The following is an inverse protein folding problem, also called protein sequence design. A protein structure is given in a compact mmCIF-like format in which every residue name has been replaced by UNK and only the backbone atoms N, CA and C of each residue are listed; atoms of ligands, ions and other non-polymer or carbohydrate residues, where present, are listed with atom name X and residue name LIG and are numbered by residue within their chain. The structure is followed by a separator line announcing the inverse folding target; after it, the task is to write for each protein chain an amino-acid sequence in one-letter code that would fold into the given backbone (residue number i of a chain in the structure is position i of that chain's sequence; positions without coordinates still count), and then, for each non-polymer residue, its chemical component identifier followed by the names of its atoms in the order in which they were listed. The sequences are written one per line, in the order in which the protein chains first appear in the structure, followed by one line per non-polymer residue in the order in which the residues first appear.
data_IF_492603875682
#
_entry.id   IF_492603875682
#
_cell.length_a   1.000
_cell.length_b   1.000
_cell.length_c   1.000
_cell.angle_alpha   90.00
_cell.angle_beta   90.00
_cell.angle_gamma   90.00
#
_symmetry.space_group_name_H-M   'P 1'
#
loop_
_entity.id
_entity.type
_entity.pdbx_description
1 polymer ?
#
# COMPACT_ATOMS: atom_id res chain seq x y z
N UNK A 1 -14.19 -20.56 -5.16
CA UNK A 1 -13.79 -20.85 -6.65
C UNK A 1 -14.10 -22.42 -7.04
N UNK A 2 -14.32 -22.57 -8.64
CA UNK A 2 -14.41 -23.54 -9.04
C UNK A 2 -14.13 -23.77 -10.47
N UNK A 3 -13.11 -24.67 -11.24
CA UNK A 3 -13.05 -24.74 -12.60
C UNK A 3 -13.82 -26.06 -12.88
N UNK A 4 -14.05 -26.44 -14.26
CA UNK A 4 -14.34 -27.74 -15.15
C UNK A 4 -13.28 -27.61 -16.39
N UNK A 5 -12.46 -28.84 -16.47
CA UNK A 5 -11.77 -29.17 -17.51
C UNK A 5 -12.30 -30.35 -18.42
N UNK A 6 -11.96 -30.28 -19.57
CA UNK A 6 -12.62 -31.36 -20.90
C UNK A 6 -11.57 -32.47 -20.09
N UNK A 7 -12.17 -33.71 -19.93
CA UNK A 7 -11.77 -34.48 -18.93
C UNK A 7 -11.04 -35.73 -20.30
N UNK A 8 -11.69 -35.52 -21.50
CA UNK A 8 -11.01 -36.31 -22.53
C UNK A 8 -10.02 -35.56 -22.96
N UNK A 9 -9.33 -34.01 -22.64
CA UNK A 9 -8.00 -33.42 -22.91
C UNK A 9 -7.29 -33.85 -22.23
N UNK A 10 -7.29 -34.38 -21.26
CA UNK A 10 -6.30 -34.65 -20.03
C UNK A 10 -5.26 -35.55 -19.97
N UNK A 11 -4.42 -35.05 -20.30
CA UNK A 11 -3.21 -36.81 -20.56
C UNK A 11 -2.94 -36.78 -18.95
N UNK A 12 -3.09 -38.05 -18.61
CA UNK A 12 -2.14 -38.90 -17.31
C UNK A 12 -2.80 -38.57 -16.22
N UNK A 13 -2.07 -38.12 -15.32
CA UNK A 13 -2.43 -37.80 -13.31
C UNK A 13 -2.09 -36.14 -13.74
N UNK A 14 -3.12 -35.45 -12.53
CA UNK A 14 -3.56 -34.75 -12.33
C UNK A 14 -2.26 -34.04 -11.24
N UNK A 15 -1.42 -33.02 -11.10
CA UNK A 15 -0.52 -32.29 -10.45
C UNK A 15 -0.44 -30.64 -10.39
N UNK A 16 -1.16 -30.53 -8.84
CA UNK A 16 -0.83 -28.64 -8.15
C UNK A 16 1.00 -28.80 -7.74
N UNK A 17 1.22 -27.84 -8.33
CA UNK A 17 2.53 -27.60 -8.58
C UNK A 17 3.17 -26.05 -8.49
N UNK A 18 4.56 -26.46 -8.16
CA UNK A 18 4.80 -24.89 -8.39
C UNK A 18 5.54 -25.05 -9.88
N UNK A 19 5.86 -24.25 -10.16
CA UNK A 19 6.54 -23.87 -11.76
C UNK A 19 7.84 -23.67 -11.85
N UNK A 20 8.55 -24.77 -12.39
CA UNK A 20 10.34 -24.61 -12.37
C UNK A 20 10.96 -22.92 -12.93
N UNK A 21 9.83 -22.48 -13.62
CA UNK A 21 10.31 -21.31 -14.62
C UNK A 21 10.54 -21.23 -15.62
N UNK A 22 9.84 -20.79 -16.71
CA UNK A 22 9.91 -20.52 -18.32
C UNK A 22 9.51 -21.87 -18.76
N UNK A 23 8.54 -22.34 -18.14
CA UNK A 23 7.81 -23.39 -18.76
C UNK A 23 6.42 -22.27 -19.59
N UNK A 24 6.00 -23.12 -20.86
CA UNK A 24 5.10 -22.02 -21.29
C UNK A 24 3.49 -22.12 -21.04
N UNK A 25 2.86 -21.85 -21.10
CA UNK A 25 1.50 -21.61 -20.70
C UNK A 25 0.39 -20.97 -21.55
N UNK A 26 -0.09 -21.42 -22.26
CA UNK A 26 -1.33 -20.38 -23.60
C UNK A 26 -2.76 -20.48 -22.65
N UNK A 27 -3.31 -19.60 -22.03
CA UNK A 27 -4.24 -18.84 -20.86
C UNK A 27 -5.56 -18.87 -22.30
N UNK A 28 -6.38 -18.92 -21.64
CA UNK A 28 -7.46 -18.99 -22.30
C UNK A 28 -8.42 -17.79 -22.42
N UNK A 29 -7.43 -16.65 -22.61
CA UNK A 29 -7.76 -15.40 -23.14
C UNK A 29 -7.27 -15.07 -24.16
N UNK A 30 -6.27 -16.04 -24.94
CA UNK A 30 -5.18 -16.16 -26.00
C UNK A 30 -3.64 -15.29 -26.08
N UNK A 31 -3.75 -15.18 -24.77
CA UNK A 31 -1.49 -14.73 -23.93
C UNK A 31 -1.44 -15.99 -24.11
N UNK A 32 -0.64 -16.25 -24.65
CA UNK A 32 1.27 -16.75 -24.20
C UNK A 32 1.92 -16.33 -23.53
N UNK A 33 1.82 -17.31 -22.18
CA UNK A 33 3.06 -16.91 -21.25
C UNK A 33 4.20 -17.64 -21.06
N UNK A 34 5.17 -16.91 -20.46
CA UNK A 34 6.50 -17.57 -19.84
C UNK A 34 6.06 -17.85 -18.07
N UNK A 35 5.90 -18.82 -17.72
CA UNK A 35 5.73 -18.73 -16.71
C UNK A 35 7.00 -18.55 -15.18
N UNK A 36 6.66 -17.81 -14.36
CA UNK A 36 8.22 -17.90 -13.53
C UNK A 36 8.19 -18.53 -12.01
N UNK A 37 9.57 -19.26 -11.80
CA UNK A 37 9.84 -19.87 -10.87
C UNK A 37 8.53 -19.60 -9.93
N UNK A 38 8.28 -20.66 -9.18
CA UNK A 38 7.28 -20.69 -8.35
C UNK A 38 5.38 -20.12 -8.38
N UNK A 39 5.32 -20.39 -9.56
CA UNK A 39 4.47 -19.59 -9.85
C UNK A 39 3.38 -20.74 -9.57
N UNK A 40 1.59 -20.70 -9.26
CA UNK A 40 1.23 -21.98 -9.12
C UNK A 40 0.24 -22.35 -9.41
N UNK A 41 0.49 -23.58 -10.58
CA UNK A 41 0.19 -24.47 -11.15
C UNK A 41 -0.55 -25.58 -11.22
N UNK A 42 -1.71 -25.92 -11.95
CA UNK A 42 -2.01 -27.14 -12.34
C UNK A 42 -1.65 -27.98 -13.48
N UNK A 43 -0.67 -29.10 -13.82
CA UNK A 43 -0.31 -29.42 -14.91
C UNK A 43 -1.00 -31.18 -15.20
N UNK A 44 -0.66 -31.56 -16.24
CA UNK A 44 -0.88 -33.04 -16.69
C UNK A 44 0.36 -33.48 -16.84
N UNK A 45 0.44 -35.01 -17.17
CA UNK A 45 1.58 -35.20 -17.22
C UNK A 45 2.45 -34.35 -18.77
N UNK A 46 2.01 -33.73 -19.59
CA UNK A 46 1.90 -33.02 -20.32
C UNK A 46 2.52 -31.54 -20.73
N UNK A 47 0.99 -31.18 -19.79
CA UNK A 47 1.30 -29.87 -20.22
C UNK A 47 0.91 -29.13 -18.58
N UNK A 48 1.25 -27.34 -18.97
CA UNK A 48 0.16 -26.68 -17.80
C UNK A 48 -1.02 -26.23 -18.42
N UNK A 49 -2.48 -27.05 -17.84
CA UNK A 49 -3.59 -26.72 -17.79
C UNK A 49 -4.34 -25.72 -17.09
N UNK A 50 -3.61 -25.54 -16.31
CA UNK A 50 -4.14 -24.05 -15.60
C UNK A 50 -3.41 -23.35 -14.75
N UNK A 51 -3.28 -22.21 -14.65
CA UNK A 51 -2.96 -21.17 -13.03
C UNK A 51 -3.64 -21.16 -12.04
N UNK A 52 -2.93 -21.84 -11.21
CA UNK A 52 -4.23 -22.57 -10.01
C UNK A 52 -4.85 -21.04 -9.25
N UNK A 53 -6.33 -21.32 -9.51
CA UNK A 53 -6.92 -20.60 -9.05
C UNK A 53 -7.44 -19.08 -9.38
N UNK A 54 -6.83 -18.86 -11.10
CA UNK A 54 -6.71 -17.58 -11.59
C UNK A 54 -7.38 -18.12 -12.94
N UNK A 55 -6.77 -18.82 -13.70
CA UNK A 55 -7.00 -18.88 -15.05
C UNK A 55 -6.82 -19.85 -15.77
N UNK A 56 -7.92 -20.85 -16.70
CA UNK A 56 -7.36 -22.38 -16.83
C UNK A 56 -6.46 -22.05 -18.55
N UNK A 57 -5.90 -23.22 -19.16
CA UNK A 57 -5.56 -23.14 -20.38
C UNK A 57 -6.73 -23.16 -21.79
N UNK A 58 -6.12 -23.01 -23.03
CA UNK A 58 -7.17 -22.84 -23.63
C UNK A 58 -7.12 -24.42 -24.44
N UNK A 59 -6.28 -25.62 -24.25
CA UNK A 59 -6.16 -26.55 -24.20
C UNK A 59 -7.44 -27.33 -23.52
N UNK A 60 -7.32 -27.26 -22.38
CA UNK A 60 -7.58 -28.28 -21.58
C UNK A 60 -9.58 -27.59 -21.07
N UNK A 61 -9.92 -26.44 -21.72
CA UNK A 61 -10.88 -25.85 -21.91
C UNK A 61 -11.77 -26.88 -22.08
N UNK A 62 -13.44 -26.61 -21.58
CA UNK A 62 -14.81 -27.18 -21.88
C UNK A 62 -15.12 -26.16 -23.28
N UNK A 63 -15.84 -26.88 -23.82
CA UNK A 63 -16.31 -26.81 -25.41
C UNK A 63 -17.83 -27.33 -25.63
N UNK A 64 -18.18 -26.56 -26.75
CA UNK A 64 -19.42 -27.86 -27.70
C UNK A 64 -19.41 -28.91 -27.64
N UNK A 65 -18.12 -29.43 -27.74
CA UNK A 65 -18.04 -30.76 -28.14
C UNK A 65 -17.70 -31.65 -26.97
N UNK A 66 -17.43 -31.07 -25.67
CA UNK A 66 -16.97 -31.49 -24.39
C UNK A 66 -18.11 -32.58 -24.04
N UNK A 67 -17.50 -33.97 -23.77
CA UNK A 67 -19.11 -34.80 -23.14
C UNK A 67 -18.62 -35.35 -22.14
N UNK A 68 -17.16 -35.18 -21.11
CA UNK A 68 -16.87 -36.07 -20.04
C UNK A 68 -16.25 -34.64 -19.58
N UNK A 69 -16.32 -34.49 -18.52
CA UNK A 69 -15.70 -33.26 -17.25
C UNK A 69 -14.95 -33.69 -15.99
N UNK A 70 -13.84 -32.90 -15.62
CA UNK A 70 -13.55 -33.00 -14.68
C UNK A 70 -13.33 -31.50 -13.93
N UNK A 71 -13.72 -32.18 -12.86
CA UNK A 71 -14.33 -30.81 -11.76
C UNK A 71 -13.73 -30.94 -10.63
N UNK A 72 -13.01 -29.73 -10.74
CA UNK A 72 -11.84 -28.98 -9.66
C UNK A 72 -12.69 -27.88 -8.67
N UNK A 73 -12.53 -28.20 -7.27
CA UNK A 73 -13.23 -27.18 -6.11
C UNK A 73 -11.52 -27.37 -5.29
N UNK A 74 -11.20 -26.52 -4.98
CA UNK A 74 -9.73 -26.71 -4.81
C UNK A 74 -9.38 -24.75 -3.53
N UNK A 75 -8.84 -25.19 -2.33
CA UNK A 75 -8.06 -24.02 -1.30
C UNK A 75 -6.88 -24.00 -2.06
N UNK A 76 -6.30 -23.25 -2.77
CA UNK A 76 -5.23 -22.14 -2.52
C UNK A 76 -4.68 -21.43 -1.44
N UNK A 77 -3.32 -21.60 -1.50
CA UNK A 77 -2.79 -20.53 -0.54
C UNK A 77 -3.13 -19.09 -1.09
N UNK A 78 -3.42 -18.15 -0.10
CA UNK A 78 -3.90 -17.02 -0.98
C UNK A 78 -2.89 -16.20 -1.15
N UNK A 79 -1.27 -16.01 -0.39
CA UNK A 79 -0.11 -15.36 -0.95
C UNK A 79 0.36 -16.37 -2.47
N UNK A 80 0.28 -16.98 -2.29
CA UNK A 80 0.78 -18.00 -3.41
C UNK A 80 -0.27 -17.39 -4.98
N UNK A 81 -1.43 -17.59 -4.62
CA UNK A 81 -2.07 -16.89 -5.78
C UNK A 81 -1.74 -15.59 -6.15
N UNK A 82 -1.87 -14.43 -4.94
CA UNK A 82 -1.81 -13.45 -5.28
C UNK A 82 0.08 -13.03 -5.70
N UNK A 83 0.82 -14.10 -5.56
CA UNK A 83 2.19 -14.05 -6.46
C UNK A 83 1.92 -13.91 -7.79
N UNK A 84 1.57 -15.17 -8.14
CA UNK A 84 1.21 -15.56 -9.79
C UNK A 84 0.38 -14.62 -10.21
N UNK A 85 -0.85 -13.98 -9.50
CA UNK A 85 -1.64 -13.14 -10.29
C UNK A 85 -0.58 -12.01 -10.91
N UNK A 86 0.25 -10.89 -9.86
CA UNK A 86 0.92 -9.72 -9.74
C UNK A 86 2.08 -10.21 -11.31
N UNK A 87 2.88 -11.23 -11.23
CA UNK A 87 3.58 -11.27 -12.34
C UNK A 87 2.77 -11.54 -13.25
N UNK A 88 1.71 -11.88 -13.60
CA UNK A 88 1.36 -12.18 -14.99
C UNK A 88 0.17 -10.53 -15.15
N UNK A 89 -0.19 -10.07 -14.19
CA UNK A 89 -1.05 -9.20 -14.30
C UNK A 89 -2.53 -9.17 -14.71
N UNK A 90 -2.92 -10.37 -14.45
CA UNK A 90 -4.17 -11.38 -14.58
C UNK A 90 -4.73 -10.83 -13.52
N UNK A 91 -5.91 -10.70 -13.75
CA UNK A 91 -7.15 -10.11 -12.49
C UNK A 91 -8.77 -10.76 -13.45
N UNK A 92 -8.73 -12.10 -12.41
CA UNK A 92 -10.37 -12.93 -12.49
C UNK A 92 -11.11 -12.69 -10.76
N UNK A 93 -12.18 -13.54 -11.27
CA UNK A 93 -13.32 -13.23 -9.76
C UNK A 93 -12.66 -14.11 -8.79
N UNK A 94 -12.11 -15.15 -9.69
CA UNK A 94 -11.89 -16.26 -8.93
C UNK A 94 -10.32 -16.08 -7.96
N UNK A 95 -9.45 -15.58 -8.89
CA UNK A 95 -8.22 -15.10 -7.91
C UNK A 95 -7.90 -13.90 -6.76
N UNK A 96 -9.34 -13.11 -7.31
CA UNK A 96 -9.80 -11.84 -6.11
C UNK A 96 -10.13 -12.63 -4.93
N UNK A 97 -10.90 -13.86 -4.93
CA UNK A 97 -11.83 -14.57 -3.99
C UNK A 97 -10.30 -14.86 -2.88
N UNK A 98 -9.84 -16.20 -4.30
CA UNK A 98 -8.61 -17.06 -3.62
C UNK A 98 -7.90 -15.69 -2.65
N UNK A 99 -7.01 -14.45 -3.17
CA UNK A 99 -6.03 -13.80 -2.51
C UNK A 99 -6.88 -12.99 -1.22
N UNK A 100 -8.16 -13.30 -1.07
CA UNK A 100 -8.59 -12.67 0.13
C UNK A 100 -9.13 -14.01 0.99
N UNK A 101 -9.13 -15.44 0.92
CA UNK A 101 -8.71 -16.41 1.48
C UNK A 101 -10.28 -16.98 1.62
N UNK A 102 -10.44 -18.06 0.69
CA UNK A 102 -11.61 -18.77 0.47
C UNK A 102 -11.52 -19.60 1.99
N UNK A 103 -13.09 -20.07 2.43
CA UNK A 103 -13.14 -20.97 3.06
C UNK A 103 -12.66 -22.46 2.76
N UNK A 104 -11.63 -23.03 3.11
CA UNK A 104 -11.68 -24.37 3.13
C UNK A 104 -12.56 -25.50 3.41
N UNK A 105 -13.38 -25.30 4.54
CA UNK A 105 -14.65 -26.09 5.03
C UNK A 105 -15.80 -26.18 3.61
N UNK A 106 -15.47 -24.89 2.62
CA UNK A 106 -16.51 -24.81 1.72
C UNK A 106 -16.13 -25.84 0.55
N UNK A 107 -14.72 -26.36 -0.12
CA UNK A 107 -14.39 -27.25 -0.60
C UNK A 107 -14.99 -28.57 -1.29
N UNK A 108 -15.37 -29.27 -0.11
CA UNK A 108 -16.29 -30.67 -0.04
C UNK A 108 -17.81 -30.29 -0.11
N UNK A 109 -18.08 -28.81 0.00
CA UNK A 109 -19.40 -28.98 -0.06
C UNK A 109 -20.31 -28.08 -1.02
N UNK A 110 -19.11 -27.72 -1.79
CA UNK A 110 -19.02 -26.88 -3.34
C UNK A 110 -18.88 -27.94 -4.61
N UNK A 111 -18.47 -28.73 -4.06
CA UNK A 111 -18.20 -30.34 -4.87
C UNK A 111 -19.30 -30.74 -5.45
N UNK A 112 -19.93 -31.37 -3.88
CA UNK A 112 -21.09 -31.99 -3.93
C UNK A 112 -22.79 -30.90 -4.77
N UNK A 113 -22.42 -29.80 -4.32
CA UNK A 113 -23.47 -29.02 -4.99
C UNK A 113 -23.36 -28.79 -6.67
N UNK A 114 -21.75 -28.27 -6.91
CA UNK A 114 -21.75 -28.55 -8.06
C UNK A 114 -22.01 -29.53 -9.13
N UNK A 115 -21.74 -31.20 -8.69
CA UNK A 115 -22.13 -32.11 -9.53
C UNK A 115 -23.66 -32.11 -9.16
N UNK A 116 -24.71 -32.06 -7.83
CA UNK A 116 -25.88 -31.86 -8.11
C UNK A 116 -26.64 -31.31 -9.02
N UNK A 117 -26.39 -29.81 -9.35
CA UNK A 117 -26.42 -28.90 -9.92
C UNK A 117 -26.29 -29.53 -11.30
N UNK A 118 -25.16 -29.82 -11.59
CA UNK A 118 -24.68 -30.19 -13.53
C UNK A 118 -25.56 -31.87 -13.37
N UNK A 119 -25.75 -32.70 -12.54
CA UNK A 119 -26.34 -33.42 -13.25
C UNK A 119 -27.69 -33.27 -13.13
N UNK A 120 -28.78 -32.24 -12.16
CA UNK A 120 -29.93 -31.74 -12.35
C UNK A 120 -30.25 -31.15 -13.67
N UNK A 121 -29.40 -30.32 -14.39
CA UNK A 121 -29.66 -29.58 -15.11
C UNK A 121 -29.12 -30.06 -16.73
N UNK A 122 -28.17 -30.89 -16.77
CA UNK A 122 -27.04 -31.86 -18.09
C UNK A 122 -27.63 -33.02 -18.29
N UNK A 123 -27.78 -34.48 -16.66
CA UNK A 123 -27.21 -35.27 -16.64
C UNK A 123 -26.38 -35.53 -16.27
N UNK A 124 -25.46 -36.96 -17.16
CA UNK A 124 -24.01 -37.31 -16.45
C UNK A 124 -24.67 -38.46 -15.40
N UNK A 125 -23.20 -39.21 -15.12
CA UNK A 125 -22.88 -39.82 -14.19
C UNK A 125 -21.63 -39.45 -13.59
N UNK A 126 -21.92 -39.04 -12.15
CA UNK A 126 -20.54 -38.15 -11.11
C UNK A 126 -19.77 -39.93 -10.73
N UNK A 127 -18.56 -40.04 -11.05
CA UNK A 127 -17.46 -40.80 -10.65
C UNK A 127 -16.89 -40.44 -8.98
N UNK A 128 -16.51 -41.23 -8.49
CA UNK A 128 -15.86 -40.68 -6.83
C UNK A 128 -15.04 -39.54 -7.20
N UNK A 129 -15.49 -38.68 -5.67
CA UNK A 129 -14.43 -37.55 -5.81
C UNK A 129 -12.95 -37.96 -4.91
N UNK A 130 -12.36 -37.74 -5.54
CA UNK A 130 -10.55 -37.91 -5.17
C UNK A 130 -10.59 -36.54 -4.15
N UNK A 131 -9.87 -36.68 -2.70
CA UNK A 131 -9.29 -35.96 -2.15
C UNK A 131 -7.85 -36.19 -2.29
N UNK A 132 -7.52 -34.71 -2.40
CA UNK A 132 -5.87 -34.16 -2.06
C UNK A 132 -5.48 -33.22 -1.11
N UNK A 133 -4.37 -33.80 -0.61
CA UNK A 133 -3.84 -32.74 0.39
C UNK A 133 -4.52 -32.42 1.83
N UNK A 134 -4.43 -31.95 2.54
CA UNK A 134 -4.58 -31.55 4.25
C UNK A 134 -5.77 -30.29 4.04
N UNK A 135 -6.81 -30.69 4.76
CA UNK A 135 -7.46 -29.42 5.55
C UNK A 135 -6.34 -28.54 5.89
N UNK A 136 -6.73 -27.12 5.78
CA UNK A 136 -6.06 -25.69 6.24
C UNK A 136 -6.56 -25.92 7.83
N UNK A 137 -5.94 -25.74 8.60
CA UNK A 137 -6.74 -25.52 10.35
C UNK A 137 -8.29 -25.49 9.89
N UNK A 138 -8.45 -26.81 10.60
CA UNK A 138 -10.31 -26.71 10.38
C UNK A 138 -10.87 -26.28 11.76
N UNK A 139 -10.04 -26.14 12.79
CA UNK A 139 -11.26 -24.98 13.88
C UNK A 139 -10.16 -24.26 14.40
N UNK A 140 -9.85 -22.87 14.31
CA UNK A 140 -9.57 -22.47 15.39
C UNK A 140 -9.95 -21.57 16.58
N UNK A 141 -9.38 -21.22 17.80
CA UNK A 141 -10.03 -20.35 18.92
C UNK A 141 -8.90 -19.87 19.39
N UNK A 142 -9.83 -18.89 19.73
CA UNK A 142 -8.97 -17.59 20.25
C UNK A 142 -9.87 -17.47 22.11
N UNK A 143 -8.94 -17.14 22.47
CA UNK A 143 -9.07 -17.66 24.72
C UNK A 143 -8.55 -15.77 24.75
N UNK A 144 -9.43 -15.11 25.36
CA UNK A 144 -9.38 -14.05 25.85
C UNK A 144 -9.85 -13.52 27.47
N UNK A 145 -9.39 -12.13 28.03
CA UNK A 145 -9.96 -11.81 28.95
C UNK A 145 -10.76 -11.01 28.64
N UNK A 146 -11.93 -11.47 29.25
CA UNK A 146 -13.26 -10.33 28.82
C UNK A 146 -12.94 -8.80 29.43
N UNK A 147 -12.26 -8.63 30.85
CA UNK A 147 -11.93 -7.63 31.33
C UNK A 147 -10.79 -6.49 30.43
N UNK A 148 -10.04 -7.69 29.91
CA UNK A 148 -8.95 -6.79 28.99
C UNK A 148 -9.86 -6.35 27.73
N UNK A 149 -10.53 -7.00 26.87
CA UNK A 149 -11.80 -6.38 26.02
C UNK A 149 -12.25 -5.50 26.47
N UNK A 150 -12.91 -5.84 27.28
CA UNK A 150 -13.54 -4.49 27.98
C UNK A 150 -13.08 -3.40 27.78
N UNK A 151 -11.66 -2.95 28.69
CA UNK A 151 -10.77 -1.97 29.14
C UNK A 151 -10.36 -1.56 27.84
N UNK A 152 -10.31 -2.48 26.81
CA UNK A 152 -9.70 -1.92 25.26
C UNK A 152 -10.84 -1.27 24.48
N UNK A 153 -11.84 -1.78 24.63
CA UNK A 153 -13.17 -0.87 23.81
C UNK A 153 -13.39 0.54 24.94
N UNK A 154 -13.01 0.61 26.34
CA UNK A 154 -13.41 1.39 27.16
C UNK A 154 -15.34 1.25 28.05
N UNK A 155 -15.38 -0.07 27.76
CA UNK A 155 -17.08 -0.37 27.90
C UNK A 155 -17.51 -1.44 28.03
N UNK A 156 -18.48 -2.23 28.75
CA UNK A 156 -19.14 -3.22 28.79
C UNK A 156 -19.56 -4.38 27.71
N UNK A 157 -18.75 -5.37 27.58
CA UNK A 157 -19.24 -5.90 26.54
C UNK A 157 -20.66 -6.76 26.96
N UNK A 158 -21.82 -6.63 26.65
CA UNK A 158 -23.06 -6.95 27.52
C UNK A 158 -23.13 -8.71 27.00
N UNK A 159 -23.82 -9.58 27.65
CA UNK A 159 -23.87 -10.82 27.23
C UNK A 159 -24.65 -11.08 25.58
N UNK A 160 -25.89 -10.71 25.47
CA UNK A 160 -26.33 -10.20 23.88
C UNK A 160 -25.47 -10.04 22.55
N UNK A 161 -24.54 -9.72 22.97
CA UNK A 161 -23.36 -9.61 21.64
C UNK A 161 -22.62 -10.55 21.28
N UNK A 162 -22.32 -11.48 22.69
CA UNK A 162 -22.23 -13.16 22.50
C UNK A 162 -23.58 -13.90 21.40
N UNK A 163 -24.45 -13.58 21.34
CA UNK A 163 -25.84 -14.31 20.77
C UNK A 163 -25.49 -13.37 19.85
N UNK A 164 -25.01 -12.47 19.21
CA UNK A 164 -25.02 -12.02 17.37
C UNK A 164 -23.34 -12.54 17.16
N UNK A 165 -22.47 -13.02 17.46
CA UNK A 165 -21.90 -13.77 17.24
C UNK A 165 -21.40 -15.20 17.27
N UNK A 166 -22.67 -15.67 17.94
CA UNK A 166 -23.36 -17.22 18.02
C UNK A 166 -23.77 -16.96 16.55
N UNK A 167 -24.93 -16.44 15.94
CA UNK A 167 -25.92 -16.03 14.86
C UNK A 167 -24.81 -15.83 14.16
N UNK A 168 -23.27 -15.53 14.13
CA UNK A 168 -22.56 -15.23 12.43
C UNK A 168 -21.54 -16.75 12.54
N UNK A 169 -22.14 -17.55 13.42
CA UNK A 169 -21.31 -18.77 13.49
C UNK A 169 -20.05 -19.17 14.48
N UNK A 170 -19.93 -18.09 15.06
CA UNK A 170 -18.98 -18.42 16.24
C UNK A 170 -19.43 -19.44 17.79
N UNK A 171 -18.90 -20.19 18.22
CA UNK A 171 -18.95 -20.99 19.35
C UNK A 171 -18.51 -19.88 20.53
N UNK A 172 -19.26 -19.46 21.31
CA UNK A 172 -19.11 -18.50 22.32
C UNK A 172 -19.07 -19.07 23.76
N UNK A 173 -17.95 -19.46 24.36
CA UNK A 173 -17.99 -20.10 25.51
C UNK A 173 -17.44 -18.82 27.03
N UNK A 174 -18.60 -18.40 27.58
CA UNK A 174 -17.61 -17.66 29.11
C UNK A 174 -17.80 -18.07 30.36
N UNK A 175 -16.45 -18.32 30.98
CA UNK A 175 -16.61 -18.57 32.26
C UNK A 175 -15.89 -17.48 33.37
N UNK A 176 -16.59 -16.65 33.49
CA UNK A 176 -15.91 -15.82 34.58
C UNK A 176 -15.60 -14.63 33.55
N UNK A 177 -14.27 -14.09 34.13
CA UNK A 177 -13.49 -13.74 33.12
C UNK A 177 -12.68 -14.13 31.93
N UNK A 178 -12.69 -15.67 31.91
CA UNK A 178 -12.35 -16.31 30.69
C UNK A 178 -13.66 -16.07 29.46
N UNK A 179 -13.02 -16.06 28.49
CA UNK A 179 -13.83 -16.14 27.06
C UNK A 179 -12.84 -16.87 25.91
N UNK A 180 -13.87 -18.01 25.67
CA UNK A 180 -13.13 -18.94 24.68
C UNK A 180 -14.42 -18.76 23.51
N UNK A 181 -14.16 -18.78 22.53
CA UNK A 181 -14.31 -18.17 21.25
C UNK A 181 -13.77 -19.35 20.02
N UNK A 182 -14.54 -20.01 19.30
CA UNK A 182 -14.00 -20.88 18.12
C UNK A 182 -14.67 -19.92 17.10
N UNK A 183 -13.74 -20.13 16.23
CA UNK A 183 -14.12 -19.29 14.88
C UNK A 183 -14.38 -19.81 14.05
N UNK A 184 -15.29 -19.81 13.15
CA UNK A 184 -15.75 -20.41 11.73
C UNK A 184 -14.90 -20.49 10.87
N UNK A 185 -14.45 -21.40 9.95
CA UNK A 185 -13.72 -21.38 9.19
C UNK A 185 -13.47 -20.75 7.84
N UNK A 186 -14.76 -19.79 7.70
CA UNK A 186 -14.60 -18.74 7.39
C UNK A 186 -13.98 -17.50 7.35
N UNK A 187 -13.60 -17.04 8.67
CA UNK A 187 -13.26 -16.14 9.45
C UNK A 187 -11.35 -16.17 9.90
N UNK A 188 -10.93 -16.41 8.79
CA UNK A 188 -9.79 -16.48 9.04
C UNK A 188 -8.88 -15.48 9.59
N UNK A 189 -9.30 -14.00 9.75
CA UNK A 189 -8.95 -12.85 10.51
C UNK A 189 -8.75 -12.47 11.55
N UNK A 190 -9.23 -13.92 12.35
CA UNK A 190 -9.46 -13.67 13.82
C UNK A 190 -8.71 -14.72 14.28
N UNK A 191 -7.35 -14.69 15.07
CA UNK A 191 -6.25 -15.10 15.12
C UNK A 191 -5.71 -14.57 16.58
N UNK A 192 -6.35 -13.23 17.25
CA UNK A 192 -6.03 -12.67 18.43
C UNK A 192 -7.32 -12.37 18.96
N UNK A 193 -6.85 -11.48 20.37
CA UNK A 193 -7.66 -11.08 21.27
C UNK A 193 -8.24 -10.04 21.13
N UNK A 194 -7.28 -9.40 20.36
CA UNK A 194 -8.14 -8.04 19.40
C UNK A 194 -8.66 -8.44 18.82
N UNK A 195 -8.73 -9.34 17.66
CA UNK A 195 -9.33 -9.40 16.82
C UNK A 195 -11.17 -9.82 17.16
N UNK A 196 -10.92 -10.23 18.45
CA UNK A 196 -12.17 -10.45 18.92
C UNK A 196 -13.13 -8.96 19.30
N UNK A 197 -11.78 -7.84 20.08
CA UNK A 197 -12.36 -6.95 20.20
C UNK A 197 -12.94 -6.10 19.25
N UNK A 198 -12.79 -5.80 17.76
CA UNK A 198 -12.90 -5.36 16.97
C UNK A 198 -14.51 -5.97 16.67
N UNK A 199 -14.65 -7.28 16.37
CA UNK A 199 -15.69 -8.12 16.27
C UNK A 199 -16.79 -7.24 17.19
N UNK A 200 -16.52 -7.59 18.82
CA UNK A 200 -17.85 -7.18 19.86
C UNK A 200 -17.25 -5.54 19.63
N UNK A 201 -16.82 -4.56 19.34
CA UNK A 201 -16.81 -2.98 18.76
C UNK A 201 -17.98 -3.26 17.32
N UNK A 202 -17.77 -3.88 16.67
CA UNK A 202 -18.72 -3.43 15.20
C UNK A 202 -20.16 -4.31 15.77
N UNK A 203 -20.44 -4.78 15.86
CA UNK A 203 -21.62 -6.25 16.58
C UNK A 203 -22.13 -4.79 17.35
N UNK A 204 -21.92 -4.43 18.37
CA UNK A 204 -22.27 -3.49 19.74
C UNK A 204 -22.80 -2.00 18.54
N UNK A 205 -21.29 -1.66 17.66
CA UNK A 205 -22.18 -0.84 16.90
C UNK A 205 -21.04 0.69 17.53
N UNK A 206 -19.83 1.08 16.80
CA UNK A 206 -18.42 2.05 16.87
C UNK A 206 -19.34 3.30 17.94
N UNK A 207 -20.65 3.78 17.44
CA UNK A 207 -21.40 4.73 18.31
C UNK A 207 -21.29 4.68 19.74
N UNK A 208 -21.08 3.19 20.42
CA UNK A 208 -21.34 3.06 21.94
C UNK A 208 -20.32 3.14 22.12
N UNK A 209 -19.19 3.23 21.85
CA UNK A 209 -17.65 3.25 22.37
C UNK A 209 -17.59 4.76 22.68
N UNK A 210 -17.31 5.13 24.12
CA UNK A 210 -17.15 6.02 24.73
C UNK A 210 -16.34 6.72 24.23
N UNK A 211 -16.45 8.32 23.56
CA UNK A 211 -15.25 9.17 23.51
C UNK A 211 -14.49 9.21 24.68
N UNK A 212 -13.53 9.42 25.20
CA UNK A 212 -12.63 9.32 26.32
C UNK A 212 -11.49 9.91 25.54
N UNK A 213 -10.98 11.14 26.29
CA UNK A 213 -9.28 11.55 26.17
C UNK A 213 -8.49 10.70 26.76
N UNK A 214 -7.46 10.41 26.41
CA UNK A 214 -6.41 10.21 27.46
C UNK A 214 -5.74 11.25 28.21
N UNK A 215 -5.28 10.65 29.17
CA UNK A 215 -4.65 11.12 30.60
C UNK A 215 -3.08 11.73 29.90
N UNK A 216 -3.40 12.72 29.69
CA UNK A 216 -2.29 13.44 28.72
C UNK A 216 -0.90 13.77 30.58
N UNK A 217 0.37 13.44 30.01
CA UNK A 217 1.38 13.95 30.96
C UNK A 217 2.10 15.03 30.18
N UNK A 218 1.96 15.98 30.93
CA UNK A 218 2.28 17.95 30.50
C UNK A 218 3.75 17.33 30.33
N UNK A 219 4.76 17.32 29.24
CA UNK A 219 5.68 17.30 28.73
C UNK A 219 5.94 19.21 28.57
N UNK A 220 7.30 19.16 28.48
CA UNK A 220 7.54 20.48 28.76
C UNK A 220 7.91 21.22 26.91
N UNK A 221 7.38 22.50 27.52
CA UNK A 221 6.71 23.34 25.81
C UNK A 221 8.11 23.18 24.95
N UNK A 222 7.78 22.44 23.74
CA UNK A 222 8.94 22.99 22.96
C UNK A 222 9.17 24.43 22.35
N UNK A 223 10.13 24.52 22.23
CA UNK A 223 10.80 25.63 22.00
C UNK A 223 10.48 26.10 20.48
N UNK A 224 9.64 26.50 20.00
CA UNK A 224 9.06 26.93 18.54
C UNK A 224 10.05 27.34 17.55
N UNK A 225 10.81 26.69 16.78
CA UNK A 225 11.88 27.81 15.82
C UNK A 225 11.23 28.50 14.72
N UNK A 226 11.07 29.79 14.87
CA UNK A 226 10.56 30.49 14.67
C UNK A 226 11.31 31.47 13.44
N UNK A 227 12.53 31.21 12.63
CA UNK A 227 13.57 31.43 11.82
C UNK A 227 12.09 31.84 10.71
N UNK A 228 11.00 30.36 10.14
CA UNK A 228 10.55 30.91 9.28
C UNK A 228 8.92 31.80 9.29
N UNK A 229 8.38 32.38 10.87
CA UNK A 229 7.77 32.85 10.75
C UNK A 229 8.43 34.53 10.61
N UNK A 230 9.53 34.12 10.89
CA UNK A 230 10.68 35.80 10.88
C UNK A 230 11.11 36.52 9.60
N UNK A 231 11.10 35.33 8.73
CA UNK A 231 10.82 34.87 7.03
C UNK A 231 9.40 35.73 6.45
N UNK A 232 8.39 35.06 7.00
CA UNK A 232 7.27 35.33 6.50
C UNK A 232 7.11 37.07 6.50
N UNK A 233 7.45 37.53 8.20
CA UNK A 233 7.31 38.90 8.56
C UNK A 233 7.82 39.75 8.12
N UNK A 234 9.34 39.06 7.02
CA UNK A 234 9.84 39.86 6.29
C UNK A 234 9.39 40.12 5.07
N UNK A 235 8.37 40.16 4.61
CA UNK A 235 7.70 39.68 3.22
C UNK A 235 7.63 38.61 2.48
N UNK A 236 8.72 37.27 2.89
CA UNK A 236 9.36 36.61 2.21
C UNK A 236 7.76 35.62 2.24
N UNK A 237 7.27 34.62 1.15
CA UNK A 237 6.34 33.96 0.95
C UNK A 237 6.60 32.04 0.95
N UNK A 238 6.37 31.83 1.62
CA UNK A 238 6.69 30.33 2.11
C UNK A 238 6.41 29.61 1.01
N UNK A 239 6.90 28.58 0.58
CA UNK A 239 7.03 27.94 -0.52
C UNK A 239 7.27 26.51 -0.06
N UNK A 240 6.77 25.14 -0.84
CA UNK A 240 7.39 24.01 -0.20
C UNK A 240 7.07 23.54 -2.29
N UNK A 241 8.50 23.02 -2.30
CA UNK A 241 8.50 22.35 -3.75
C UNK A 241 9.15 21.12 -3.62
N UNK A 242 9.23 20.08 -4.68
CA UNK A 242 9.00 18.56 -4.75
C UNK A 242 10.52 17.98 -4.20
N UNK A 243 10.37 17.05 -3.42
CA UNK A 243 12.27 16.60 -2.97
C UNK A 243 12.30 15.62 -3.98
N UNK A 244 11.94 15.57 -5.41
CA UNK A 244 12.25 14.95 -6.14
C UNK A 244 12.48 15.80 -7.12
N UNK A 245 13.49 15.41 -8.15
CA UNK A 245 13.79 16.35 -9.32
C UNK A 245 14.60 15.49 -10.30
N UNK A 246 14.45 16.62 -11.55
CA UNK A 246 15.25 15.82 -12.35
C UNK A 246 17.21 15.82 -12.16
N UNK A 247 17.77 15.09 -12.47
CA UNK A 247 19.39 14.85 -12.50
C UNK A 247 19.80 16.17 -13.00
N UNK A 248 19.74 16.46 -14.42
CA UNK A 248 19.67 17.87 -15.00
C UNK A 248 19.86 18.89 -14.13
N UNK A 249 18.81 19.15 -13.28
CA UNK A 249 18.62 20.23 -12.84
C UNK A 249 19.49 20.42 -11.67
N UNK A 250 19.49 18.97 -11.18
CA UNK A 250 20.76 19.04 -9.96
C UNK A 250 21.69 19.95 -10.20
N UNK A 251 21.81 19.10 -11.09
CA UNK A 251 23.80 19.46 -11.98
C UNK A 251 24.11 21.08 -11.67
N UNK A 252 22.63 21.73 -12.12
CA UNK A 252 22.65 23.39 -11.93
C UNK A 252 23.19 23.65 -10.74
N UNK A 253 23.37 22.93 -9.49
CA UNK A 253 23.63 23.67 -7.51
C UNK A 253 24.54 22.50 -7.14
N UNK A 254 24.63 21.83 -7.55
CA UNK A 254 25.80 20.75 -6.76
C UNK A 254 26.47 19.84 -7.92
N UNK A 255 27.74 19.34 -7.53
CA UNK A 255 28.69 18.72 -8.82
C UNK A 255 27.60 16.91 -8.94
N UNK A 256 27.92 16.38 -10.21
CA UNK A 256 27.54 15.42 -10.71
C UNK A 256 28.26 14.65 -9.76
N UNK A 257 27.39 13.95 -9.05
CA UNK A 257 27.83 12.53 -8.62
C UNK A 257 27.15 11.49 -8.39
N UNK A 258 27.44 10.54 -8.46
CA UNK A 258 26.60 9.15 -8.60
C UNK A 258 26.67 8.74 -7.51
N UNK A 259 28.01 8.68 -6.16
CA UNK A 259 27.70 7.95 -5.17
C UNK A 259 27.27 8.84 -4.28
N UNK A 260 26.85 10.23 -4.19
CA UNK A 260 26.16 11.78 -3.62
C UNK A 260 24.73 11.05 -3.84
N UNK A 261 24.29 10.65 -5.08
CA UNK A 261 22.87 10.78 -5.52
C UNK A 261 21.89 9.67 -4.71
N UNK A 262 20.70 10.29 -4.28
CA UNK A 262 19.70 9.41 -4.04
C UNK A 262 18.58 9.01 -5.87
N UNK A 263 18.53 8.08 -5.81
CA UNK A 263 18.31 7.72 -7.32
C UNK A 263 16.77 7.00 -6.95
N UNK A 264 15.70 7.36 -7.77
CA UNK A 264 14.48 6.40 -7.37
C UNK A 264 14.73 4.78 -8.30
N UNK A 265 13.87 4.16 -7.82
CA UNK A 265 13.81 3.04 -8.42
C UNK A 265 12.94 2.56 -9.25
N UNK A 266 11.97 3.48 -9.38
CA UNK A 266 10.79 3.50 -9.74
C UNK A 266 10.22 4.75 -9.89
N UNK A 267 10.77 5.62 -10.41
CA UNK A 267 10.36 7.31 -10.64
C UNK A 267 8.92 7.01 -11.37
N UNK A 268 8.22 8.46 -11.29
CA UNK A 268 7.07 8.89 -11.87
C UNK A 268 7.50 9.09 -13.56
N UNK A 269 8.47 9.59 -13.36
CA UNK A 269 8.84 10.48 -14.38
C UNK A 269 10.61 10.92 -14.47
N UNK A 270 11.52 11.10 -15.49
CA UNK A 270 12.92 11.25 -15.42
C UNK A 270 12.91 13.21 -15.42
N UNK A 271 11.69 13.77 -14.26
CA UNK A 271 11.61 14.96 -13.89
C UNK A 271 12.05 14.91 -12.99
N UNK A 272 11.28 13.61 -12.10
CA UNK A 272 11.57 13.25 -10.51
C UNK A 272 12.28 12.09 -10.41
N UNK A 273 13.49 11.99 -10.95
CA UNK A 273 14.41 11.06 -11.21
C UNK A 273 15.36 10.59 -9.62
N UNK A 274 16.04 11.78 -9.07
CA UNK A 274 16.57 11.45 -7.71
C UNK A 274 16.26 12.42 -7.16
N UNK A 275 16.00 12.36 -5.57
CA UNK A 275 16.10 13.77 -4.53
C UNK A 275 16.80 14.61 -4.54
N UNK A 276 16.95 15.54 -4.14
CA UNK A 276 17.82 16.80 -4.49
C UNK A 276 18.24 17.20 -3.44
N UNK A 277 19.57 17.83 -4.00
CA UNK A 277 20.60 17.86 -2.75
C UNK A 277 21.14 19.14 -2.27
N UNK A 278 19.81 20.29 -2.93
CA UNK A 278 19.70 21.33 -2.98
C UNK A 278 18.27 22.04 -3.05
N UNK A 279 17.83 22.85 -2.03
CA UNK A 279 16.67 23.56 -2.24
C UNK A 279 16.54 24.15 -3.52
N UNK A 280 17.28 24.90 -4.11
CA UNK A 280 17.64 26.10 -5.34
C UNK A 280 16.70 26.06 -6.64
N UNK A 281 16.81 24.42 -6.95
CA UNK A 281 16.25 23.80 -8.14
C UNK A 281 14.73 24.48 -7.95
N UNK A 282 14.30 23.61 -6.92
CA UNK A 282 12.63 24.14 -6.72
C UNK A 282 12.01 25.95 -6.45
N UNK A 283 12.77 26.35 -5.98
CA UNK A 283 12.93 28.10 -5.67
C UNK A 283 12.71 28.82 -6.69
N UNK A 284 13.49 28.30 -7.45
CA UNK A 284 13.88 28.96 -8.89
C UNK A 284 12.62 28.51 -9.87
N UNK A 285 12.18 27.22 -10.08
CA UNK A 285 11.22 26.62 -10.59
C UNK A 285 9.90 27.73 -10.34
N UNK A 286 9.35 27.75 -9.22
CA UNK A 286 8.81 28.68 -8.98
C UNK A 286 8.69 29.94 -9.01
N UNK A 287 9.73 30.67 -8.84
CA UNK A 287 10.33 31.88 -9.40
C UNK A 287 10.07 31.92 -10.76
N UNK A 288 10.82 31.08 -11.56
CA UNK A 288 10.54 31.28 -12.85
C UNK A 288 9.01 31.05 -13.35
N UNK A 289 8.23 30.07 -12.66
CA UNK A 289 6.46 30.00 -12.64
C UNK A 289 5.74 31.21 -12.28
N UNK A 290 6.20 31.76 -11.50
CA UNK A 290 5.75 33.52 -11.20
C UNK A 290 5.81 34.29 -12.11
N UNK A 291 6.97 34.22 -12.68
CA UNK A 291 7.47 35.60 -13.26
C UNK A 291 7.19 35.37 -14.84
N UNK A 292 6.80 34.24 -15.16
CA UNK A 292 6.25 34.19 -16.27
C UNK A 292 4.59 34.09 -16.26
N UNK A 293 3.89 34.30 -14.98
CA UNK A 293 2.62 34.96 -14.97
C UNK A 293 2.60 36.23 -14.59
N UNK A 294 3.75 36.99 -15.15
CA UNK A 294 3.25 38.53 -14.80
C UNK A 294 3.54 39.16 -13.49
N UNK A 295 4.40 38.46 -12.32
CA UNK A 295 4.97 38.47 -11.41
C UNK A 295 6.03 39.19 -11.81
N UNK A 296 5.72 40.61 -11.37
CA UNK A 296 7.19 41.78 -11.59
C UNK A 296 8.07 41.33 -10.83
N UNK A 297 8.21 40.54 -9.55
CA UNK A 297 9.17 39.99 -8.62
C UNK A 297 8.74 39.10 -7.52
N UNK A 298 9.19 38.48 -7.03
CA UNK A 298 9.14 37.44 -6.07
C UNK A 298 10.33 37.45 -4.70
N UNK A 299 9.64 37.21 -3.82
CA UNK A 299 10.23 37.03 -2.21
C UNK A 299 10.14 35.43 -1.97
N UNK A 300 11.03 34.80 -2.05
CA UNK A 300 10.49 32.87 -1.63
C UNK A 300 11.57 32.63 -0.35
N UNK A 301 10.59 31.53 0.54
CA UNK A 301 11.70 31.28 1.24
C UNK A 301 11.14 29.64 1.39
N UNK A 302 11.45 28.52 1.50
CA UNK A 302 11.41 27.04 1.82
C UNK A 302 12.51 26.76 2.62
N UNK A 303 12.09 26.06 4.00
CA UNK A 303 12.13 25.45 4.77
C UNK A 303 11.90 23.59 4.33
N UNK A 304 13.47 23.22 3.84
CA UNK A 304 12.79 22.12 3.22
C UNK A 304 14.26 20.74 3.76
N UNK A 305 14.20 19.71 3.54
CA UNK A 305 15.39 18.75 3.58
C UNK A 305 16.19 18.73 2.24
N UNK A 306 17.39 18.55 1.99
CA UNK A 306 18.13 17.58 0.98
C UNK A 306 18.60 16.45 1.30
N UNK A 307 19.10 15.54 0.38
CA UNK A 307 19.37 14.34 0.79
C UNK A 307 20.60 13.97 -0.30
N UNK A 308 21.34 13.36 0.75
CA UNK A 308 22.44 12.90 0.32
C UNK A 308 22.88 11.35 0.81
N UNK A 309 23.24 10.07 -0.07
CA UNK A 309 23.47 9.11 -0.40
C UNK A 309 24.95 9.16 0.81
N UNK A 310 24.67 7.85 1.55
CA UNK A 310 25.92 8.10 2.13
C UNK A 310 26.84 6.57 2.66
N UNK A 311 27.95 6.30 3.10
CA UNK A 311 28.29 5.00 3.11
C UNK A 311 27.28 3.92 4.36
N UNK A 312 26.51 4.81 4.99
CA UNK A 312 26.04 4.18 5.87
C UNK A 312 24.43 4.24 5.15
N UNK A 313 24.07 5.29 4.33
CA UNK A 313 22.40 5.01 3.27
C UNK A 313 22.52 6.27 2.94
N UNK A 314 21.67 7.07 3.85
CA UNK A 314 21.65 8.79 3.36
C UNK A 314 21.34 9.39 4.86
N UNK A 315 21.99 10.61 4.58
CA UNK A 315 22.23 12.06 5.36
C UNK A 315 20.66 12.37 4.81
N UNK A 316 19.77 13.55 5.77
CA UNK A 316 18.99 14.17 5.49
C UNK A 316 19.49 15.27 6.05
N UNK A 317 19.43 16.16 6.04
CA UNK A 317 19.69 17.64 6.45
C UNK A 317 18.29 18.86 5.65
N UNK A 318 18.10 19.13 6.64
CA UNK A 318 17.35 20.60 7.22
C UNK A 318 17.25 21.83 6.73
N UNK A 319 17.15 22.45 5.48
CA UNK A 319 17.47 23.37 5.07
C UNK A 319 16.73 25.04 5.33
N UNK A 320 16.68 25.98 5.40
CA UNK A 320 16.39 26.85 5.05
C UNK A 320 16.69 27.86 3.69
N UNK A 321 16.36 28.01 2.68
CA UNK A 321 16.59 28.83 1.44
C UNK A 321 15.64 30.37 1.47
N UNK A 322 16.15 31.16 0.98
CA UNK A 322 15.42 32.36 0.90
C UNK A 322 15.83 33.05 -0.70
N UNK A 323 14.69 33.00 -1.95
CA UNK A 323 14.88 33.92 -2.94
C UNK A 323 14.51 35.07 -3.01
N UNK A 324 15.00 36.12 -3.38
CA UNK A 324 14.44 37.42 -3.79
C UNK A 324 14.96 37.84 -4.96
N UNK A 325 14.14 38.11 -6.36
CA UNK A 325 14.30 38.07 -7.07
C UNK A 325 13.26 39.04 -7.96
N UNK A 326 13.22 40.26 -9.37
CA UNK A 326 12.79 41.22 -9.69
C UNK A 326 12.26 42.22 -9.15
N UNK A 327 11.09 42.96 -9.27
CA UNK A 327 11.09 44.00 -8.69
C UNK A 327 10.44 43.99 -7.52
N UNK A 328 10.82 44.65 -6.44
CA UNK A 328 10.90 44.61 -5.01
C UNK A 328 10.19 45.59 -4.30
N UNK A 329 10.34 47.01 -5.31
CA UNK A 329 9.56 48.46 -4.95
C UNK A 329 8.90 48.43 -6.52
N UNK A 330 7.80 48.89 -6.25
CA UNK A 330 6.92 49.51 -7.38
C UNK A 330 7.35 50.60 -7.96
N UNK A 331 6.55 51.64 -8.66
CA UNK A 331 6.29 52.65 -8.96
C UNK A 331 5.38 53.67 -8.35
N UNK A 332 5.80 54.20 -7.44
CA UNK A 332 5.10 54.80 -6.01
C UNK A 332 5.09 56.45 -6.40
N UNK A 333 4.00 57.12 -5.98
CA UNK A 333 4.09 58.43 -6.05
C UNK A 333 5.15 59.19 -4.84
N UNK A 334 5.97 58.28 -3.88
CA UNK A 334 7.07 58.80 -3.76
C UNK A 334 8.01 57.74 -3.56
N UNK A 335 7.90 57.15 -4.52
CA UNK A 335 9.48 56.06 -4.67
C UNK A 335 9.27 55.69 -5.93
N UNK A 336 10.41 55.52 -7.21
CA UNK A 336 10.72 55.22 -8.22
C UNK A 336 10.75 53.57 -8.08
N UNK A 337 10.17 52.68 -9.38
CA UNK A 337 10.22 50.92 -9.16
C UNK A 337 11.94 51.19 -8.92
N UNK A 338 12.23 49.78 -8.22
CA UNK A 338 13.74 49.30 -8.23
C UNK A 338 13.66 47.81 -8.27
N UNK A 339 14.58 47.06 -8.56
CA UNK A 339 14.78 45.34 -8.65
C UNK A 339 15.61 45.10 -7.34
N UNK A 340 15.30 44.02 -7.05
CA UNK A 340 16.04 43.51 -5.80
C UNK A 340 17.60 43.55 -6.24
N UNK A 341 18.38 43.85 -4.84
CA UNK A 341 19.34 43.97 -5.40
C UNK A 341 20.18 42.84 -3.72
N UNK A 342 21.25 42.40 -4.19
CA UNK A 342 22.08 41.61 -2.68
C UNK A 342 21.94 42.21 -1.36
N UNK A 343 21.78 43.96 -0.88
CA UNK A 343 21.61 44.14 -0.29
C UNK A 343 20.27 44.03 0.65
N UNK A 344 18.73 44.12 -0.25
CA UNK A 344 17.51 43.62 -0.15
C UNK A 344 17.80 42.24 0.95
N UNK A 345 18.18 41.32 0.21
CA UNK A 345 18.15 39.77 1.01
C UNK A 345 19.10 40.05 1.80
N UNK A 346 20.32 40.17 2.36
CA UNK A 346 21.31 40.58 3.02
C UNK A 346 20.20 41.06 4.55
N UNK A 347 19.60 42.30 4.05
CA UNK A 347 19.21 43.10 5.36
C UNK A 347 18.05 42.12 5.48
N UNK A 348 17.16 41.09 5.10
CA UNK A 348 15.82 40.56 5.56
C UNK A 348 16.75 39.42 6.63
N UNK A 349 17.46 39.03 5.83
CA UNK A 349 18.50 37.91 6.86
C UNK A 349 19.13 38.61 8.23
N UNK A 350 19.40 39.35 8.07
CA UNK A 350 20.40 40.27 9.38
C UNK A 350 19.17 40.12 9.94
N UNK A 351 18.06 41.10 9.89
CA UNK A 351 16.55 40.93 10.65
C UNK A 351 15.98 39.70 11.02
N UNK A 352 16.05 38.86 10.48
CA UNK A 352 15.85 37.16 10.76
C UNK A 352 16.36 36.74 11.81
N UNK A 353 17.71 37.11 11.71
CA UNK A 353 18.90 36.24 12.71
C UNK A 353 18.62 37.12 13.85
N UNK A 354 18.75 38.25 13.88
CA UNK A 354 18.73 39.23 14.95
C UNK A 354 17.66 39.01 15.89
N UNK A 355 16.32 38.89 15.30
CA UNK A 355 15.36 38.43 15.58
C UNK A 355 15.40 36.87 16.93
N UNK A 356 16.14 36.15 16.56
CA UNK A 356 16.64 35.43 17.36
C UNK A 356 17.18 35.23 18.34
N UNK A 357 18.37 36.42 18.17
CA UNK A 357 19.50 36.89 19.19
C UNK A 357 20.68 36.83 18.15
N UNK A 358 21.07 36.20 17.06
CA UNK A 358 21.99 35.96 16.24
C UNK A 358 22.43 36.81 15.49
N UNK A 359 23.72 36.98 15.03
CA UNK A 359 24.38 37.74 14.31
C UNK A 359 25.30 37.05 13.42
N UNK A 360 25.15 37.65 12.02
CA UNK A 360 25.52 37.09 10.94
C UNK A 360 26.79 38.04 10.02
N UNK A 361 27.59 37.25 9.96
CA UNK A 361 28.71 37.90 9.02
C UNK A 361 28.98 37.21 7.59
N UNK A 362 28.56 38.39 6.53
CA UNK A 362 28.80 38.35 5.19
C UNK A 362 29.98 38.60 4.53
N UNK A 363 30.87 37.19 4.12
CA UNK A 363 32.20 37.51 3.86
C UNK A 363 32.03 37.43 2.02
N UNK A 364 32.77 37.95 1.39
CA UNK A 364 32.78 37.55 -0.21
C UNK A 364 33.91 36.25 -0.59
N UNK A 365 33.94 35.53 -0.96
CA UNK A 365 34.60 34.54 -1.25
C UNK A 365 35.16 35.08 -2.83
N UNK A 366 37.03 35.01 -2.41
CA UNK A 366 37.74 36.02 -3.65
C UNK A 366 37.90 35.23 -4.85
#
# INVERSE_FOLDING_TARGET
PMHAFDADRITGGIAVRAAEGGEAFDALDGRRLSLQCGDLIIADDEAVIALAGIMGSEASAVSEKTQNIMLESAYFCPDRVSFTRRHHAIVSEASMRFERGVDPAMVAFAMERATAMIVDLFGGQPGPVALHGAIPHPEHSVVASLQQLQKRLGMDIPVKADEVLRRMGFEVVREGDRLSVKCPSFRHDITLAEDLSEEYARIIGFDAIPSALPPLKMRRPIKRDRLLDHAVSEGFVQVISYAFISRREQALFVEENEEADIVLTNPLSEAMAVMRRSIWPGLLQVAQHNMNRQQHGVALVERGRVYHRTSDGHAECEQLAFLMAGTVQQDQWYAQARDADFFDLKGALERCLARLGHTARFVADD
#
